data_IF_786648368251
#
_entry.id   IF_786648368251
#
_cell.length_a   1.000
_cell.length_b   1.000
_cell.length_c   1.000
_cell.angle_alpha   90.00
_cell.angle_beta   90.00
_cell.angle_gamma   90.00
#
_symmetry.space_group_name_H-M   'P 1'
#
loop_
_entity.id
_entity.type
_entity.pdbx_description
1 polymer ?
#
# COMPACT_ATOMS: atom_id res chain seq x y z
N UNK A 1 -11.37 -30.76 -2.00
CA UNK A 1 -11.18 -30.04 -3.57
C UNK A 1 -9.97 -29.29 -3.90
N UNK A 2 -8.74 -29.32 -3.45
CA UNK A 2 -7.43 -28.55 -3.83
C UNK A 2 -7.92 -28.39 -5.35
N UNK A 3 -7.28 -27.07 -5.56
CA UNK A 3 -7.83 -26.38 -6.98
C UNK A 3 -6.40 -25.62 -6.75
N UNK A 4 -5.69 -25.95 -6.89
CA UNK A 4 -3.72 -24.90 -7.18
C UNK A 4 -4.00 -24.44 -8.44
N UNK A 5 -4.08 -23.33 -9.05
CA UNK A 5 -4.21 -22.69 -9.83
C UNK A 5 -2.84 -22.17 -10.24
N UNK A 6 -2.11 -22.85 -11.12
CA UNK A 6 -0.89 -22.46 -12.14
C UNK A 6 -1.15 -21.55 -12.47
N UNK A 7 -0.36 -20.48 -12.07
CA UNK A 7 -0.25 -19.16 -13.47
C UNK A 7 0.40 -19.12 -14.37
N UNK A 8 0.90 -19.36 -15.50
CA UNK A 8 1.53 -18.95 -16.45
C UNK A 8 1.90 -17.51 -16.54
N UNK A 9 3.48 -17.28 -16.47
CA UNK A 9 4.20 -15.89 -16.25
C UNK A 9 4.56 -16.20 -18.16
N UNK A 10 3.76 -15.31 -18.66
CA UNK A 10 3.63 -14.76 -20.52
C UNK A 10 5.25 -13.56 -19.54
N UNK A 11 6.31 -14.16 -20.40
CA UNK A 11 7.18 -13.03 -20.64
C UNK A 11 7.20 -12.59 -21.83
N UNK A 12 6.67 -11.33 -21.96
CA UNK A 12 6.70 -10.19 -23.06
C UNK A 12 7.88 -9.83 -23.83
N UNK A 13 8.67 -10.04 -25.20
CA UNK A 13 9.28 -9.54 -25.83
C UNK A 13 9.15 -8.40 -26.42
N UNK A 14 9.65 -7.28 -26.55
CA UNK A 14 9.55 -5.89 -26.87
C UNK A 14 10.52 -6.55 -28.40
N UNK A 15 9.09 -6.09 -29.30
CA UNK A 15 9.45 -6.22 -30.69
C UNK A 15 10.22 -4.66 -31.47
N UNK A 16 11.26 -3.99 -31.52
CA UNK A 16 11.53 -2.91 -32.25
C UNK A 16 11.55 -3.04 -33.66
N UNK A 17 10.50 -2.24 -34.44
CA UNK A 17 10.49 -2.40 -35.53
C UNK A 17 10.83 -0.52 -35.35
N UNK A 18 11.69 -0.20 -36.50
CA UNK A 18 12.04 1.10 -36.60
C UNK A 18 11.87 0.74 -38.52
N UNK A 19 11.62 2.13 -38.41
CA UNK A 19 11.38 2.85 -39.63
C UNK A 19 12.10 4.10 -39.75
N UNK A 20 12.64 4.68 -41.57
CA UNK A 20 13.84 5.17 -41.95
C UNK A 20 13.85 6.76 -41.69
N UNK A 21 14.94 6.99 -41.37
CA UNK A 21 15.65 7.74 -42.15
C UNK A 21 15.38 9.45 -43.52
N UNK A 22 15.48 9.97 -43.05
CA UNK A 22 16.49 11.25 -44.12
C UNK A 22 16.41 12.68 -43.79
N UNK A 23 17.70 13.31 -44.08
CA UNK A 23 19.43 12.71 -44.16
C UNK A 23 19.96 14.48 -43.45
N UNK A 24 21.30 13.98 -43.40
CA UNK A 24 22.55 14.55 -44.58
C UNK A 24 23.46 14.73 -42.68
N UNK A 25 24.76 14.47 -43.07
CA UNK A 25 25.85 14.56 -43.98
C UNK A 25 26.59 14.15 -43.04
N UNK A 26 27.91 12.97 -44.10
CA UNK A 26 29.56 13.14 -43.88
C UNK A 26 30.48 12.17 -42.91
N UNK A 27 31.14 11.56 -43.25
CA UNK A 27 32.16 11.32 -43.70
C UNK A 27 32.76 10.36 -41.88
N UNK A 28 33.20 8.78 -41.97
CA UNK A 28 34.18 8.36 -42.05
C UNK A 28 33.71 6.46 -41.95
N UNK A 29 35.23 5.85 -42.16
CA UNK A 29 35.34 4.45 -42.67
C UNK A 29 35.65 3.88 -40.96
N UNK A 30 35.17 3.14 -40.85
CA UNK A 30 35.58 1.53 -40.03
C UNK A 30 35.93 1.65 -38.47
N UNK A 31 35.21 1.08 -38.17
CA UNK A 31 35.88 -0.12 -36.86
C UNK A 31 34.79 -0.87 -36.78
N UNK A 32 34.66 -1.67 -36.85
CA UNK A 32 34.27 -3.18 -36.37
C UNK A 32 34.59 -3.26 -34.72
N UNK A 33 33.70 -2.97 -33.82
CA UNK A 33 33.88 -3.51 -32.75
C UNK A 33 32.64 -4.69 -32.19
N UNK A 34 33.15 -5.59 -32.24
CA UNK A 34 32.16 -6.60 -31.59
C UNK A 34 32.26 -6.49 -30.61
N UNK A 35 30.34 -5.37 -30.26
CA UNK A 35 29.66 -5.72 -28.94
C UNK A 35 29.81 -7.29 -28.78
N UNK A 36 30.61 -7.22 -27.46
CA UNK A 36 30.25 -8.64 -27.05
C UNK A 36 28.84 -8.67 -26.45
N UNK A 37 27.83 -9.43 -26.74
CA UNK A 37 26.94 -9.88 -26.01
C UNK A 37 27.39 -10.53 -25.10
N UNK A 38 27.09 -10.27 -23.36
CA UNK A 38 27.23 -10.76 -22.61
C UNK A 38 25.89 -11.53 -22.31
N UNK A 39 25.50 -12.96 -23.35
CA UNK A 39 24.47 -13.98 -23.22
C UNK A 39 25.22 -14.87 -21.81
N UNK A 40 24.94 -14.16 -20.67
CA UNK A 40 24.60 -15.37 -19.80
C UNK A 40 23.88 -14.57 -18.68
N UNK A 41 22.71 -13.99 -18.80
CA UNK A 41 21.70 -14.18 -17.67
C UNK A 41 20.80 -15.47 -17.69
N UNK A 42 21.71 -16.68 -16.86
CA UNK A 42 20.51 -18.22 -16.82
C UNK A 42 19.26 -17.57 -16.34
N UNK A 43 18.11 -17.81 -17.23
CA UNK A 43 17.24 -17.19 -16.47
C UNK A 43 17.01 -18.72 -15.29
N UNK A 44 17.11 -17.85 -14.10
CA UNK A 44 16.97 -18.99 -13.05
C UNK A 44 15.89 -20.19 -12.93
N UNK A 45 16.36 -21.16 -12.60
CA UNK A 45 15.17 -22.16 -12.41
C UNK A 45 14.44 -21.80 -10.96
N UNK A 46 13.30 -21.18 -11.69
CA UNK A 46 12.38 -20.89 -10.47
C UNK A 46 11.33 -22.39 -10.23
N UNK A 47 11.21 -23.40 -10.91
CA UNK A 47 10.35 -24.44 -10.88
C UNK A 47 10.17 -25.03 -9.56
N UNK A 48 11.05 -24.50 -8.76
CA UNK A 48 11.02 -25.21 -6.69
C UNK A 48 11.01 -23.84 -6.04
N UNK A 49 10.45 -22.92 -6.55
CA UNK A 49 10.06 -21.85 -6.07
C UNK A 49 8.59 -21.57 -5.17
N UNK A 50 8.38 -22.03 -4.36
CA UNK A 50 7.56 -21.35 -3.59
C UNK A 50 6.93 -20.13 -2.93
N UNK A 51 5.63 -19.30 -3.94
CA UNK A 51 5.97 -17.91 -3.42
C UNK A 51 4.86 -18.21 -2.40
N UNK A 52 4.39 -17.40 -2.01
CA UNK A 52 3.50 -16.94 -0.73
C UNK A 52 2.20 -16.82 -1.78
N UNK A 53 1.20 -16.60 -0.96
CA UNK A 53 -0.56 -16.65 -1.66
C UNK A 53 -0.61 -14.77 -1.76
N UNK A 54 -1.06 -14.11 -3.12
CA UNK A 54 -1.49 -12.74 -2.41
C UNK A 54 -2.82 -12.63 -2.38
N UNK A 55 -3.13 -11.56 -1.72
CA UNK A 55 -4.22 -10.93 -1.33
C UNK A 55 -4.35 -10.09 -1.64
N UNK A 56 -5.68 -9.86 -2.21
CA UNK A 56 -6.99 -8.53 -2.78
C UNK A 56 -7.61 -8.75 -1.71
N UNK A 57 -7.42 -7.73 -1.24
CA UNK A 57 -9.35 -6.88 -0.61
C UNK A 57 -10.60 -6.81 -1.23
N UNK A 58 -11.48 -7.74 -0.70
CA UNK A 58 -12.97 -7.51 -1.19
C UNK A 58 -13.63 -6.33 -0.16
N UNK A 59 -15.34 -6.45 -0.63
CA UNK A 59 -16.64 -5.19 0.01
C UNK A 59 -16.39 -5.94 1.53
N UNK A 60 -15.85 -4.90 2.15
CA UNK A 60 -16.48 -4.88 3.11
C UNK A 60 -14.77 -5.14 4.51
N UNK A 61 -13.90 -5.87 3.64
CA UNK A 61 -12.72 -5.98 4.07
C UNK A 61 -11.37 -4.71 4.47
N UNK A 62 -10.85 -4.74 5.79
CA UNK A 62 -10.06 -3.88 6.03
C UNK A 62 -8.62 -4.31 5.54
N UNK A 63 -7.84 -3.01 5.24
CA UNK A 63 -6.65 -3.71 4.86
C UNK A 63 -5.58 -2.41 5.19
N UNK A 64 -4.58 -2.40 5.58
CA UNK A 64 -3.28 -1.95 5.38
C UNK A 64 -2.78 -1.26 3.89
N UNK A 65 -3.20 0.17 3.50
CA UNK A 65 -2.71 0.60 2.55
C UNK A 65 -1.55 1.29 2.67
N UNK A 66 -0.68 0.89 2.20
CA UNK A 66 0.71 1.72 2.16
C UNK A 66 1.90 1.94 0.71
N UNK A 67 2.70 2.54 0.74
CA UNK A 67 3.48 3.24 -0.06
C UNK A 67 4.49 3.32 0.50
N UNK A 68 5.89 3.14 0.22
CA UNK A 68 7.33 3.79 0.14
C UNK A 68 7.36 5.13 -0.32
N UNK A 69 8.25 5.59 -0.26
CA UNK A 69 8.83 7.39 -0.56
C UNK A 69 9.24 7.13 -2.09
N UNK A 70 9.39 6.36 -2.76
CA UNK A 70 9.12 6.93 -4.62
C UNK A 70 7.62 5.88 -5.28
N UNK A 71 6.70 5.36 -4.24
CA UNK A 71 5.65 4.86 -4.63
C UNK A 71 5.87 3.42 -5.67
N UNK A 72 7.48 2.52 -5.25
CA UNK A 72 7.65 1.90 -6.05
C UNK A 72 7.18 0.56 -5.33
N UNK A 73 7.47 0.73 -4.00
CA UNK A 73 6.66 -0.66 -3.41
C UNK A 73 5.27 -0.09 -2.36
N UNK A 74 4.33 -0.49 -2.91
CA UNK A 74 3.14 -0.35 -2.31
C UNK A 74 2.48 -1.49 -2.26
N UNK A 75 0.89 -1.46 -1.30
CA UNK A 75 0.17 -2.83 -1.18
C UNK A 75 -0.98 -1.34 -1.41
N UNK A 76 -2.11 -1.21 -1.89
CA UNK A 76 -3.42 -0.22 -2.36
C UNK A 76 -4.14 -1.25 -2.23
N UNK A 77 -4.58 -2.40 -1.68
CA UNK A 77 -5.34 -3.64 -1.65
C UNK A 77 -5.90 -4.56 -2.77
N UNK A 78 -5.17 -4.39 -3.56
CA UNK A 78 -4.85 -5.09 -5.04
C UNK A 78 -3.83 -6.52 -4.74
N UNK A 79 -3.93 -7.67 -6.02
CA UNK A 79 -3.31 -8.36 -6.17
C UNK A 79 -2.32 -8.21 -7.75
N UNK A 80 -2.30 -7.01 -7.76
CA UNK A 80 -1.80 -6.33 -9.97
C UNK A 80 -0.36 -6.32 -9.55
N UNK A 81 0.34 -5.75 -10.66
CA UNK A 81 1.60 -5.36 -10.59
C UNK A 81 2.12 -3.87 -9.85
N UNK A 82 1.04 -3.04 -10.01
CA UNK A 82 1.20 -2.14 -8.51
C UNK A 82 0.99 -2.36 -7.60
N UNK A 83 0.88 -3.79 -7.02
CA UNK A 83 0.79 -3.90 -5.29
C UNK A 83 1.84 -5.13 -5.35
N UNK A 84 3.37 -4.31 -5.28
CA UNK A 84 4.10 -5.66 -4.72
C UNK A 84 4.06 -5.93 -3.20
N UNK A 85 3.63 -5.75 -2.53
CA UNK A 85 3.50 -6.18 -1.28
C UNK A 85 2.48 -6.81 -0.60
N UNK A 86 1.58 -6.94 -1.54
CA UNK A 86 0.40 -8.07 -2.20
C UNK A 86 0.47 -9.47 -0.80
N UNK A 87 1.79 -10.15 -1.16
CA UNK A 87 2.05 -11.43 -0.83
C UNK A 87 2.09 -11.47 0.64
N UNK A 88 1.42 -12.36 1.04
CA UNK A 88 1.43 -12.48 2.65
C UNK A 88 0.67 -11.00 3.33
N UNK A 89 -0.24 -10.21 2.40
CA UNK A 89 -0.88 -9.17 3.20
C UNK A 89 -2.07 -9.67 4.19
N UNK A 90 -1.99 -8.95 5.23
CA UNK A 90 -2.87 -9.23 6.65
C UNK A 90 -4.42 -8.19 6.07
N UNK A 91 -5.44 -8.98 5.78
CA UNK A 91 -6.86 -8.40 5.18
C UNK A 91 -7.48 -8.99 6.28
N UNK A 92 -8.51 -8.78 6.89
CA UNK A 92 -9.47 -8.58 7.56
C UNK A 92 -10.80 -8.50 7.03
N UNK A 93 -12.02 -9.06 7.27
CA UNK A 93 -13.38 -8.80 7.15
C UNK A 93 -13.82 -7.71 8.50
N UNK A 94 -14.89 -7.40 7.98
CA UNK A 94 -15.49 -6.17 9.25
C UNK A 94 -16.76 -6.70 9.45
N UNK A 95 -16.87 -7.89 10.32
CA UNK A 95 -18.80 -8.19 11.02
C UNK A 95 -19.04 -7.43 12.02
N UNK A 96 -18.23 -6.75 12.82
CA UNK A 96 -19.00 -5.76 13.62
C UNK A 96 -18.09 -5.09 14.71
N UNK A 97 -18.01 -4.26 15.65
CA UNK A 97 -17.43 -3.39 16.37
C UNK A 97 -16.20 -4.34 17.62
N UNK A 98 -15.28 -3.93 17.52
CA UNK A 98 -14.77 -4.52 17.71
C UNK A 98 -12.82 -4.12 17.27
N UNK A 99 -12.23 -5.36 17.88
CA UNK A 99 -10.53 -5.08 17.82
C UNK A 99 -10.05 -6.02 16.50
N UNK A 100 -8.91 -5.33 15.60
CA UNK A 100 -8.88 -5.74 14.12
C UNK A 100 -7.17 -5.82 14.37
N UNK A 101 -6.28 -6.47 13.01
CA UNK A 101 -5.41 -5.95 12.95
C UNK A 101 -4.63 -6.40 10.97
N UNK A 102 -4.46 -5.62 10.62
CA UNK A 102 -4.07 -5.63 9.35
C UNK A 102 -2.17 -5.40 9.59
N UNK A 103 -1.66 -5.92 8.20
CA UNK A 103 -0.54 -5.68 7.76
C UNK A 103 0.04 -6.19 6.34
N UNK A 104 1.39 -5.75 5.92
CA UNK A 104 2.42 -5.65 5.18
C UNK A 104 3.97 -6.66 5.37
N UNK A 105 4.47 -7.23 4.53
CA UNK A 105 5.15 -7.75 4.37
C UNK A 105 6.27 -7.91 2.97
N UNK A 106 7.30 -7.16 3.55
CA UNK A 106 8.55 -7.30 2.61
C UNK A 106 9.67 -8.49 2.65
N UNK A 107 9.51 -9.28 3.54
CA UNK A 107 10.15 -10.59 3.84
C UNK A 107 10.11 -11.32 2.52
N UNK A 108 8.68 -11.34 2.11
CA UNK A 108 7.73 -12.50 1.28
C UNK A 108 8.93 -13.14 -0.24
N UNK A 109 8.62 -14.33 -0.25
CA UNK A 109 10.05 -14.71 -1.72
C UNK A 109 9.01 -13.80 -2.56
N UNK A 110 7.77 -13.61 -2.68
CA UNK A 110 6.82 -12.82 -3.75
C UNK A 110 7.26 -11.63 -4.15
N UNK A 111 7.82 -11.00 -2.88
CA UNK A 111 7.78 -9.39 -2.79
C UNK A 111 9.03 -9.11 -2.86
N UNK A 112 10.11 -10.02 -3.19
CA UNK A 112 12.25 -9.70 -3.19
C UNK A 112 12.28 -10.01 -4.48
N UNK A 113 11.42 -11.19 -5.27
CA UNK A 113 11.23 -11.62 -6.93
C UNK A 113 10.72 -10.17 -7.55
N UNK A 114 9.33 -9.69 -7.19
CA UNK A 114 9.25 -8.41 -8.04
C UNK A 114 9.78 -7.22 -7.86
N UNK A 115 10.69 -7.04 -6.41
CA UNK A 115 11.29 -6.00 -6.15
C UNK A 115 12.85 -5.75 -7.04
N UNK A 116 13.48 -7.35 -7.12
CA UNK A 116 14.92 -7.18 -7.26
C UNK A 116 14.95 -8.72 -8.42
N UNK A 117 13.73 -9.32 -9.17
CA UNK A 117 14.06 -10.62 -10.27
C UNK A 117 14.60 -11.75 -9.48
N UNK A 118 15.06 -11.78 -7.90
CA UNK A 118 15.68 -12.63 -7.33
C UNK A 118 14.88 -13.17 -6.11
N UNK A 119 14.35 -14.35 -5.78
CA UNK A 119 13.43 -14.87 -4.35
C UNK A 119 14.11 -14.62 -3.09
N UNK A 120 15.48 -15.15 -2.87
CA UNK A 120 16.70 -15.10 -2.13
C UNK A 120 16.99 -13.70 -2.03
N UNK A 121 17.26 -12.57 -3.20
CA UNK A 121 17.84 -11.78 -2.77
C UNK A 121 17.04 -10.62 -1.80
N UNK A 122 17.42 -9.86 -0.66
CA UNK A 122 16.90 -8.92 0.14
C UNK A 122 16.23 -7.71 -0.59
N UNK A 123 15.46 -6.88 -0.17
CA UNK A 123 14.81 -5.68 -0.43
C UNK A 123 14.25 -5.00 0.46
N UNK A 124 14.60 -3.86 1.19
CA UNK A 124 13.57 -3.12 2.07
C UNK A 124 12.35 -1.91 1.43
N UNK A 125 11.54 -1.52 1.47
CA UNK A 125 10.67 -0.37 0.94
C UNK A 125 11.98 0.54 1.83
N UNK A 126 11.98 1.72 1.21
CA UNK A 126 12.43 2.74 1.84
C UNK A 126 11.68 3.87 2.14
N UNK A 127 11.40 4.99 3.37
CA UNK A 127 10.40 5.51 3.87
C UNK A 127 9.35 5.38 3.64
N UNK A 128 8.25 6.30 4.10
CA UNK A 128 6.96 5.92 3.39
C UNK A 128 6.45 7.66 3.47
N UNK A 129 5.40 7.70 2.40
CA UNK A 129 4.75 8.76 1.66
C UNK A 129 3.27 8.55 2.06
N UNK A 130 2.88 6.97 2.38
CA UNK A 130 1.26 7.06 2.54
C UNK A 130 1.14 5.92 3.16
N UNK A 131 0.29 5.89 4.46
CA UNK A 131 -0.37 4.93 4.97
C UNK A 131 -1.53 4.83 5.63
N UNK A 132 -2.91 4.07 5.22
CA UNK A 132 -3.83 4.00 5.76
C UNK A 132 -4.50 2.73 5.96
N UNK A 133 -5.79 3.06 7.13
CA UNK A 133 -6.54 1.38 6.95
C UNK A 133 -7.63 2.19 6.07
N UNK A 134 -8.03 1.09 4.98
CA UNK A 134 -8.93 1.36 4.49
C UNK A 134 -10.03 0.04 4.65
N UNK A 135 -11.14 0.16 4.89
CA UNK A 135 -12.20 -0.37 4.07
C UNK A 135 -12.73 -0.61 2.79
N UNK A 136 -12.44 -1.74 2.30
CA UNK A 136 -12.77 -1.87 0.85
C UNK A 136 -14.55 -1.60 0.73
N UNK A 137 -15.39 -0.81 0.01
CA UNK A 137 -16.58 -0.61 -0.38
C UNK A 137 -17.03 -0.09 1.08
N UNK A 138 -16.77 0.24 1.91
CA UNK A 138 -16.95 0.19 3.28
C UNK A 138 -18.10 1.44 3.84
N UNK A 139 -18.83 2.23 3.01
CA UNK A 139 -19.97 2.77 2.90
C UNK A 139 -20.64 2.22 2.89
N UNK A 140 -20.61 1.39 1.49
CA UNK A 140 -21.69 -0.06 1.73
C UNK A 140 -22.03 -0.92 2.63
N UNK A 141 -20.73 -1.95 2.85
CA UNK A 141 -20.45 -2.74 3.44
C UNK A 141 -20.74 -2.85 5.14
N UNK A 142 -20.43 -1.46 5.47
CA UNK A 142 -20.27 -1.13 6.90
C UNK A 142 -20.50 0.13 7.08
N UNK A 143 -21.80 0.37 7.22
CA UNK A 143 -22.25 2.40 7.01
C UNK A 143 -21.91 2.79 7.82
N UNK A 144 -21.38 3.79 8.37
CA UNK A 144 -21.21 4.82 9.88
C UNK A 144 -20.29 3.76 10.61
N UNK A 145 -19.31 2.64 10.38
CA UNK A 145 -17.98 2.02 10.88
C UNK A 145 -16.92 3.30 11.44
N UNK A 146 -16.31 3.76 12.45
CA UNK A 146 -15.73 4.50 12.95
C UNK A 146 -14.31 3.21 13.08
N UNK A 147 -13.18 3.98 12.20
CA UNK A 147 -11.76 3.34 12.56
C UNK A 147 -11.02 4.15 13.48
N UNK A 148 -10.61 3.40 14.68
CA UNK A 148 -9.50 4.05 15.67
C UNK A 148 -8.35 3.26 15.58
N UNK A 149 -7.35 4.09 15.05
CA UNK A 149 -5.67 3.17 14.68
C UNK A 149 -5.71 3.32 16.49
N UNK A 150 -5.28 2.19 16.78
CA UNK A 150 -4.73 1.99 18.32
C UNK A 150 -3.40 1.81 18.43
N UNK A 151 -2.38 1.10 17.23
CA UNK A 151 -1.44 0.83 17.76
C UNK A 151 -0.49 0.79 16.01
N UNK A 152 0.44 1.12 15.49
CA UNK A 152 1.10 1.09 14.66
C UNK A 152 2.67 0.55 15.24
N UNK A 153 3.24 -0.91 14.36
CA UNK A 153 4.59 -1.20 14.42
C UNK A 153 5.16 -1.41 13.38
N UNK A 154 6.46 -1.25 13.30
CA UNK A 154 7.54 -1.24 12.32
C UNK A 154 8.89 -2.40 12.44
N UNK A 155 8.56 -3.53 11.89
CA UNK A 155 9.88 -4.78 11.90
C UNK A 155 9.34 -4.53 13.85
N UNK A 156 7.91 -5.25 14.46
CA UNK A 156 8.09 -5.43 15.86
C UNK A 156 8.47 -4.20 16.79
N UNK A 157 8.57 -3.52 16.32
CA UNK A 157 8.25 -2.07 17.34
C UNK A 157 7.67 -1.05 17.27
N UNK A 158 6.91 -0.79 18.53
CA UNK A 158 5.96 0.54 18.25
C UNK A 158 6.44 1.79 18.04
N UNK A 159 5.41 2.32 17.04
CA UNK A 159 5.75 3.80 16.71
C UNK A 159 4.37 4.76 17.30
N UNK A 160 5.07 5.51 17.92
CA UNK A 160 4.18 6.63 18.95
C UNK A 160 3.53 7.23 18.03
N UNK A 161 1.82 7.28 17.92
CA UNK A 161 0.63 8.22 17.78
C UNK A 161 1.01 9.29 18.16
N UNK A 162 1.42 10.68 17.51
CA UNK A 162 1.45 11.73 17.82
C UNK A 162 0.08 12.31 18.25
N UNK A 163 -1.12 12.11 17.53
CA UNK A 163 -2.38 12.77 18.04
C UNK A 163 -3.18 11.42 17.39
N UNK A 164 -4.76 11.89 17.47
CA UNK A 164 -5.85 10.64 16.78
C UNK A 164 -6.50 10.70 15.83
N UNK A 165 -6.13 9.19 15.96
CA UNK A 165 -7.03 9.34 14.57
C UNK A 165 -8.52 9.77 13.75
N UNK A 166 -9.02 9.97 12.65
CA UNK A 166 -10.16 10.00 11.94
C UNK A 166 -10.55 8.87 10.98
N UNK A 167 -12.16 8.72 11.30
CA UNK A 167 -12.18 8.37 9.37
C UNK A 167 -13.31 8.96 8.77
N UNK A 168 -12.94 8.64 7.48
CA UNK A 168 -13.87 9.59 6.34
C UNK A 168 -13.75 9.14 5.28
N UNK A 169 -14.76 9.52 3.97
CA UNK A 169 -14.99 8.64 3.02
C UNK A 169 -14.50 9.02 2.06
N UNK A 170 -13.72 8.13 1.21
CA UNK A 170 -13.23 8.46 -0.48
C UNK A 170 -13.40 7.58 -1.34
N UNK A 171 -13.99 7.98 -2.28
CA UNK A 171 -14.78 6.88 -3.35
C UNK A 171 -15.08 5.38 -2.98
N UNK A 172 -16.22 5.69 -2.04
CA UNK A 172 -17.06 4.73 -0.95
C UNK A 172 -16.15 3.54 -0.66
N UNK A 173 -15.12 4.61 -0.23
CA UNK A 173 -14.32 3.17 0.60
C UNK A 173 -14.35 4.38 2.08
N UNK A 174 -14.17 3.43 3.54
CA UNK A 174 -13.96 4.21 4.63
C UNK A 174 -12.47 4.29 4.89
N UNK A 175 -12.04 5.50 5.49
CA UNK A 175 -10.78 5.45 5.27
C UNK A 175 -9.92 5.96 6.67
N UNK A 176 -9.06 5.73 7.37
CA UNK A 176 -8.34 6.47 8.42
C UNK A 176 -7.06 6.43 8.05
N UNK A 177 -6.10 7.58 7.73
CA UNK A 177 -4.65 8.18 7.50
C UNK A 177 -3.95 7.53 8.67
N UNK A 178 -2.51 6.98 8.59
CA UNK A 178 -1.55 7.31 9.65
C UNK A 178 -1.01 8.01 9.04
N UNK A 179 -0.26 8.33 7.50
CA UNK A 179 0.43 9.42 7.21
C UNK A 179 0.01 9.54 5.42
N UNK A 180 0.03 10.77 5.25
CA UNK A 180 -0.58 11.39 4.11
C UNK A 180 0.13 12.79 3.68
N UNK A 181 1.38 12.51 3.05
CA UNK A 181 2.05 13.77 2.58
C UNK A 181 1.56 14.67 1.84
N UNK A 182 0.49 14.83 1.04
CA UNK A 182 -0.32 15.38 0.36
C UNK A 182 -1.11 16.14 1.15
N UNK A 183 -1.67 15.88 2.62
CA UNK A 183 -2.71 16.37 3.23
C UNK A 183 -1.88 17.28 4.30
N UNK A 184 -2.13 18.17 4.88
CA UNK A 184 -1.51 19.00 6.24
C UNK A 184 -1.69 17.94 7.50
N UNK A 185 -1.37 18.54 8.14
CA UNK A 185 -1.45 17.55 9.48
C UNK A 185 -3.00 17.68 10.55
N UNK A 186 -3.16 18.81 10.12
CA UNK A 186 -4.76 19.19 10.48
C UNK A 186 -5.63 19.56 9.26
N UNK A 187 -5.45 18.82 7.95
CA UNK A 187 -6.17 18.58 6.93
C UNK A 187 -7.36 17.71 6.60
N UNK A 188 -8.47 17.77 7.52
CA UNK A 188 -9.26 17.17 7.57
C UNK A 188 -10.22 16.87 6.70
N UNK A 189 -10.75 15.83 5.77
CA UNK A 189 -12.13 16.03 4.71
C UNK A 189 -13.38 16.58 5.80
N UNK A 190 -14.15 16.94 5.22
CA UNK A 190 -15.27 17.66 6.38
C UNK A 190 -16.41 16.42 6.55
N UNK A 191 -16.20 15.86 5.94
CA UNK A 191 -17.06 14.11 6.32
C UNK A 191 -16.13 13.21 7.87
N UNK A 192 -15.15 14.01 8.27
CA UNK A 192 -14.33 13.38 8.74
C UNK A 192 -14.87 13.10 10.40
N UNK A 193 -15.15 12.17 11.16
CA UNK A 193 -15.75 11.48 11.91
C UNK A 193 -14.79 10.76 13.14
N UNK A 194 -14.89 10.55 14.26
CA UNK A 194 -14.81 9.92 15.57
C UNK A 194 -15.71 8.75 16.05
N UNK A 195 -15.37 8.18 16.95
CA UNK A 195 -16.41 7.08 18.37
C UNK A 195 -17.19 8.27 18.76
N UNK A 196 -17.32 9.81 18.66
CA UNK A 196 -17.77 10.77 19.81
C UNK A 196 -18.66 11.49 18.51
N UNK A 197 -18.80 11.05 17.22
CA UNK A 197 -19.30 11.65 16.20
C UNK A 197 -18.70 12.41 15.16
N UNK A 198 -19.16 13.21 14.41
CA UNK A 198 -18.55 13.94 13.59
C UNK A 198 -17.78 15.15 13.77
N UNK A 199 -16.76 15.55 13.33
CA UNK A 199 -15.86 16.68 13.67
C UNK A 199 -16.05 17.84 13.26
N UNK A 200 -16.77 17.69 11.65
CA UNK A 200 -17.36 18.99 11.55
C UNK A 200 -18.65 19.70 12.14
N UNK A 201 -19.36 21.02 11.88
CA UNK A 201 -20.75 20.98 11.68
C UNK A 201 -21.23 20.87 10.74
N UNK A 202 -22.29 20.19 10.20
CA UNK A 202 -22.98 20.24 8.37
C UNK A 202 -21.81 20.28 7.34
N UNK A 203 -20.84 18.78 7.10
CA UNK A 203 -20.13 18.64 6.24
C UNK A 203 -19.00 20.08 5.73
N UNK A 204 -18.50 21.27 6.42
CA UNK A 204 -17.99 22.34 6.68
C UNK A 204 -16.68 22.08 7.02
N UNK A 205 -15.47 21.69 6.48
CA UNK A 205 -14.25 21.47 7.35
C UNK A 205 -13.71 23.30 7.66
N UNK A 206 -14.22 24.35 7.45
CA UNK A 206 -14.47 25.59 8.26
C UNK A 206 -15.12 25.52 9.51
N UNK A 207 -16.05 25.13 9.97
CA UNK A 207 -16.64 25.16 11.18
C UNK A 207 -16.40 23.65 11.81
N UNK A 208 -15.58 23.55 12.61
CA UNK A 208 -15.29 22.39 13.47
C UNK A 208 -16.54 22.28 14.86
N UNK A 209 -16.70 21.34 14.96
CA UNK A 209 -17.46 20.97 15.87
C UNK A 209 -16.88 20.91 16.98
N UNK A 210 -17.49 20.56 18.55
CA UNK A 210 -17.01 20.46 19.62
C UNK A 210 -16.28 19.66 19.86
N UNK A 211 -16.19 18.63 19.32
CA UNK A 211 -15.42 17.41 18.54
C UNK A 211 -13.77 17.95 18.92
N UNK A 212 -14.23 18.16 17.71
CA UNK A 212 -12.54 18.95 17.01
C UNK A 212 -11.83 19.83 17.70
N UNK A 213 -11.01 19.55 18.61
CA UNK A 213 -10.06 20.07 19.39
C UNK A 213 -8.52 20.40 19.10
N UNK A 214 -8.47 20.21 17.99
CA UNK A 214 -7.31 19.83 17.33
C UNK A 214 -6.24 18.99 17.44
N UNK A 215 -6.98 17.54 17.96
CA UNK A 215 -6.12 16.19 18.30
C UNK A 215 -6.31 15.40 17.26
N UNK A 216 -7.24 15.58 15.95
CA UNK A 216 -7.18 15.01 15.83
C UNK A 216 -5.83 14.85 14.09
N UNK A 217 -5.53 13.86 13.30
CA UNK A 217 -4.34 14.35 12.72
C UNK A 217 -4.59 13.15 11.15
N UNK A 218 -4.14 13.50 10.21
CA UNK A 218 -3.76 13.38 8.58
C UNK A 218 -2.26 11.94 8.84
N UNK A 219 -1.51 12.90 9.82
CA UNK A 219 -0.15 12.66 10.14
C UNK A 219 0.23 11.92 11.36
N UNK A 220 -0.40 10.52 11.75
CA UNK A 220 -0.24 10.37 12.94
C UNK A 220 1.24 9.81 13.64
N UNK A 221 2.29 9.56 12.77
CA UNK A 221 3.45 9.09 13.36
C UNK A 221 4.18 10.06 12.14
N UNK A 222 5.39 9.65 13.03
CA UNK A 222 7.04 10.24 12.59
C UNK A 222 7.20 9.30 11.59
N UNK A 223 7.80 9.36 10.16
CA UNK A 223 8.33 8.71 9.11
C UNK A 223 9.81 8.24 9.25
N UNK A 224 10.04 8.73 10.40
CA UNK A 224 11.49 8.12 10.26
C UNK A 224 11.88 6.68 11.10
N UNK A 225 10.73 6.37 11.57
CA UNK A 225 10.97 4.89 12.06
C UNK A 225 9.95 3.82 10.44
N UNK A 226 10.16 4.65 9.28
CA UNK A 226 9.82 4.17 8.06
C UNK A 226 11.39 3.99 7.09
N UNK A 227 12.21 4.64 7.92
CA UNK A 227 13.23 4.66 6.75
C UNK A 227 13.79 3.70 6.12
N UNK A 228 14.26 2.48 6.57
CA UNK A 228 13.71 1.63 5.93
C UNK A 228 13.14 0.62 6.69
N UNK A 229 12.30 -0.66 6.12
CA UNK A 229 11.32 -1.63 6.88
C UNK A 229 11.14 -2.65 6.19
N UNK A 230 10.54 -3.22 6.77
CA UNK A 230 10.41 -4.93 6.58
C UNK A 230 8.98 -5.43 6.77
N UNK A 231 8.67 -5.51 8.00
CA UNK A 231 7.06 -5.60 8.09
C UNK A 231 6.39 -4.40 8.72
N UNK A 232 4.61 -3.85 8.21
CA UNK A 232 4.04 -3.34 8.71
C UNK A 232 3.16 -3.76 9.49
N UNK A 233 2.68 -3.47 10.72
CA UNK A 233 1.46 -4.36 11.92
C UNK A 233 0.68 -2.45 12.30
N UNK A 234 -0.64 -3.11 11.89
CA UNK A 234 -1.51 -1.75 12.45
C UNK A 234 -2.62 -2.20 13.49
N UNK A 235 -2.89 -2.49 14.66
CA UNK A 235 -4.09 -2.91 15.26
C UNK A 235 -4.98 -1.68 15.48
N UNK A 236 -6.31 -1.84 15.12
CA UNK A 236 -7.37 -0.60 15.21
C UNK A 236 -8.17 -1.24 15.93
N UNK A 237 -9.48 -0.53 15.98
CA UNK A 237 -11.02 -0.84 16.28
C UNK A 237 -12.03 -0.57 15.45
N UNK A 238 -13.08 -1.18 15.21
CA UNK A 238 -14.18 -0.52 14.90
C UNK A 238 -15.05 -0.37 15.88
N UNK A 239 -15.85 1.21 15.78
CA UNK A 239 -17.37 1.36 16.19
C UNK A 239 -18.41 1.99 15.29
N UNK A 240 -19.49 2.07 16.10
CA UNK A 240 -20.03 2.71 14.96
C UNK A 240 -21.35 2.20 14.53
N UNK A 241 -21.38 0.66 14.51
CA UNK A 241 -22.36 -0.21 13.56
C UNK A 241 -23.40 -0.57 14.56
N UNK A 242 -23.73 -0.13 15.35
CA UNK A 242 -24.56 -0.28 16.58
C UNK A 242 -25.82 0.72 16.53
N UNK A 243 -25.14 1.64 15.81
CA UNK A 243 -26.10 3.17 16.12
C UNK A 243 -27.24 3.50 15.08
#
# INVERSE_FOLDING_TARGET
>A
MDIRRIFAVCAAAVMICGAAVSCNEKVKTSKNIESTENKNAVADDLSDVQFEDTVTAGTGDAYLAIADKDFRMQYLGGSDENNQLTFDAGVVHIDGNGDYKVSVNADTKGFRYRATGDPDKEYKPKGMEYAAVIIEDGETAVPNAVITIKKVKVDGKDVELKKKSFTYTDAGKLRSNIFNEWISDDGLPDDSRCDKGALFNNFDNTSPSDINDGSYSAQLVDTGAFDEWTKVEVEFSISGLDK
#
